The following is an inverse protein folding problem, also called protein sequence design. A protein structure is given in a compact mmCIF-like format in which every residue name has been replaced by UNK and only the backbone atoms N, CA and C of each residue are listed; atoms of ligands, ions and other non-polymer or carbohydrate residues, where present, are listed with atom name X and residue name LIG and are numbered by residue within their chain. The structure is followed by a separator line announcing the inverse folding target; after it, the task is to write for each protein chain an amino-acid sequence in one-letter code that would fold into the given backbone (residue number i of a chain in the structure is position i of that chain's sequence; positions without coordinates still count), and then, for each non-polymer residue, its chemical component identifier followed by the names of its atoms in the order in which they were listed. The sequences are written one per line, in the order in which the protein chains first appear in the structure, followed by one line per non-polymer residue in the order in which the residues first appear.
data_IF_834528992492
#
_entry.id   IF_834528992492
#
_cell.length_a   1.000
_cell.length_b   1.000
_cell.length_c   1.000
_cell.angle_alpha   90.00
_cell.angle_beta   90.00
_cell.angle_gamma   90.00
#
_symmetry.space_group_name_H-M   'P 1'
#
loop_
_entity.id
_entity.type
_entity.pdbx_description
1 polymer ?
#
# COMPACT_ATOMS: atom_id res chain seq x y z
N UNK A 1 -51.42 6.28 -6.33
CA UNK A 1 -49.85 6.18 -6.62
C UNK A 1 -48.90 7.04 -6.13
N UNK A 2 -48.03 6.96 -5.11
CA UNK A 2 -47.36 8.04 -4.84
C UNK A 2 -45.70 7.62 -5.04
N UNK A 3 -44.87 8.41 -5.16
CA UNK A 3 -43.24 8.17 -5.00
C UNK A 3 -43.15 7.96 -4.10
N UNK A 4 -41.97 7.36 -3.70
CA UNK A 4 -41.44 7.29 -1.93
C UNK A 4 -39.83 7.22 -2.16
N UNK A 5 -39.71 7.73 -1.18
CA UNK A 5 -37.85 7.40 -0.72
C UNK A 5 -37.53 6.58 0.86
N UNK A 6 -36.61 5.92 0.96
CA UNK A 6 -36.32 5.28 1.56
C UNK A 6 -35.53 6.14 2.72
N UNK A 7 -35.28 6.40 3.94
CA UNK A 7 -34.55 7.88 4.41
C UNK A 7 -33.41 7.05 4.82
N UNK A 8 -33.40 5.22 5.08
CA UNK A 8 -32.03 4.68 5.12
C UNK A 8 -31.22 4.32 4.11
N UNK A 9 -31.61 3.38 3.51
CA UNK A 9 -31.34 2.75 1.43
C UNK A 9 -30.64 4.11 0.60
N UNK A 10 -31.54 5.08 1.26
CA UNK A 10 -31.53 6.30 0.11
C UNK A 10 -32.04 5.53 -1.56
N UNK A 11 -33.31 4.63 -1.10
CA UNK A 11 -33.67 3.90 -2.51
C UNK A 11 -34.71 5.01 -2.58
N UNK A 12 -35.36 5.62 -4.16
CA UNK A 12 -36.21 6.13 -4.74
C UNK A 12 -37.28 5.35 -5.39
N UNK A 13 -38.21 5.05 -5.04
CA UNK A 13 -39.40 4.27 -5.74
C UNK A 13 -40.29 5.01 -6.35
N UNK A 14 -41.11 4.98 -7.94
CA UNK A 14 -41.90 5.40 -8.41
C UNK A 14 -43.20 4.92 -8.54
N UNK A 15 -44.32 5.52 -8.32
CA UNK A 15 -45.51 5.36 -8.64
C UNK A 15 -45.89 3.64 -7.50
N UNK A 16 -46.31 3.85 -6.64
CA UNK A 16 -46.28 2.70 -5.85
C UNK A 16 -47.43 2.57 -4.87
N UNK A 17 -47.75 1.53 -4.08
CA UNK A 17 -48.93 1.18 -3.66
C UNK A 17 -48.59 2.21 -1.38
N UNK A 18 -49.37 3.06 -1.27
CA UNK A 18 -48.31 3.24 -0.03
C UNK A 18 -48.97 3.08 1.26
N UNK A 19 -49.98 1.87 1.30
CA UNK A 19 -50.13 1.45 2.54
C UNK A 19 -48.91 0.34 2.69
N UNK A 20 -47.91 -0.19 1.96
CA UNK A 20 -46.73 -0.90 2.33
C UNK A 20 -45.82 -0.12 2.77
N UNK A 21 -45.79 1.23 3.09
CA UNK A 21 -44.59 1.77 3.57
C UNK A 21 -44.61 2.62 4.61
N UNK A 22 -44.61 2.41 5.66
CA UNK A 22 -44.41 2.87 6.83
C UNK A 22 -43.87 4.30 6.79
N UNK A 23 -44.66 5.25 7.19
CA UNK A 23 -43.81 6.96 7.02
C UNK A 23 -42.70 7.26 8.17
N UNK A 24 -42.54 6.27 9.46
CA UNK A 24 -41.56 5.85 9.88
C UNK A 24 -39.59 5.91 8.40
N UNK A 25 -40.20 5.18 8.28
CA UNK A 25 -38.71 5.03 7.20
C UNK A 25 -38.68 5.50 5.76
N UNK A 26 -40.27 5.95 5.26
CA UNK A 26 -40.49 6.11 3.86
C UNK A 26 -40.59 7.42 4.02
N UNK A 27 -40.34 8.64 3.05
CA UNK A 27 -40.73 9.99 2.44
C UNK A 27 -41.49 9.81 1.64
N UNK A 28 -43.19 10.03 1.90
CA UNK A 28 -43.91 9.84 0.72
C UNK A 28 -43.69 11.38 -0.01
N UNK A 29 -43.78 11.30 -1.40
CA UNK A 29 -44.22 12.39 -2.17
C UNK A 29 -42.38 13.34 -2.15
N UNK A 30 -41.76 12.93 -1.71
CA UNK A 30 -40.26 14.02 -2.00
C UNK A 30 -40.24 14.05 -3.07
N UNK A 31 -39.31 15.33 -3.05
CA UNK A 31 -38.87 16.16 -4.35
C UNK A 31 -38.00 14.98 -5.18
N UNK A 32 -38.20 14.56 -6.23
CA UNK A 32 -37.23 14.09 -7.40
C UNK A 32 -35.78 14.46 -7.75
N UNK A 33 -34.52 14.04 -7.01
CA UNK A 33 -33.33 14.46 -7.83
C UNK A 33 -32.64 13.35 -8.40
N UNK A 34 -32.75 13.58 -10.01
CA UNK A 34 -32.24 12.57 -10.83
C UNK A 34 -30.75 12.85 -10.60
N UNK A 35 -29.37 11.78 -11.01
CA UNK A 35 -28.69 11.89 -11.24
C UNK A 35 -27.61 12.35 -10.23
N UNK A 36 -27.95 12.26 -9.46
CA UNK A 36 -26.80 12.81 -7.85
C UNK A 36 -26.50 11.10 -7.36
N UNK A 37 -25.70 11.17 -6.78
CA UNK A 37 -24.93 9.75 -6.11
C UNK A 37 -25.77 9.55 -4.40
N UNK A 38 -26.08 9.04 -4.36
CA UNK A 38 -26.49 8.36 -2.83
C UNK A 38 -26.16 9.06 -1.16
N UNK A 39 -24.75 9.24 -1.47
CA UNK A 39 -24.01 10.02 -0.86
C UNK A 39 -24.20 11.33 -0.93
N UNK A 40 -24.56 12.08 -1.58
CA UNK A 40 -24.34 13.65 -1.44
C UNK A 40 -25.94 13.57 -0.96
N UNK A 41 -27.04 12.87 -0.83
CA UNK A 41 -28.34 13.24 -0.93
C UNK A 41 -28.92 13.15 0.88
N UNK A 42 -29.17 14.56 1.52
CA UNK A 42 -29.88 14.88 2.70
C UNK A 42 -30.58 14.62 2.89
N UNK A 43 -31.32 13.97 3.81
CA UNK A 43 -32.69 13.83 4.39
C UNK A 43 -33.06 15.04 5.53
N UNK A 44 -34.24 15.66 5.25
CA UNK A 44 -34.48 16.72 6.43
C UNK A 44 -35.45 16.77 6.99
N UNK A 45 -36.04 16.39 7.97
CA UNK A 45 -37.61 15.86 8.21
C UNK A 45 -38.21 15.15 7.28
N UNK A 46 -39.31 15.88 6.72
CA UNK A 46 -40.28 14.76 5.30
C UNK A 46 -39.46 15.24 3.84
N UNK A 47 -38.56 16.19 3.80
CA UNK A 47 -37.67 16.26 2.57
C UNK A 47 -36.39 15.93 2.26
N UNK A 48 -35.94 15.62 0.94
CA UNK A 48 -34.48 15.55 0.24
C UNK A 48 -33.95 16.54 -0.46
N UNK A 49 -33.45 16.91 0.14
CA UNK A 49 -32.07 17.84 -0.93
C UNK A 49 -30.70 17.61 -1.09
N UNK A 50 -30.06 17.34 -2.20
CA UNK A 50 -28.89 17.90 -2.67
C UNK A 50 -27.71 18.23 -1.77
N UNK A 51 -26.57 17.74 -0.97
CA UNK A 51 -25.63 18.53 -0.71
C UNK A 51 -25.24 19.62 -1.74
N UNK A 52 -24.94 20.48 -0.70
CA UNK A 52 -23.84 21.50 -1.24
C UNK A 52 -22.42 21.17 -1.86
N UNK A 53 -22.37 22.36 -2.68
CA UNK A 53 -20.23 21.90 -3.16
C UNK A 53 -19.52 21.85 -2.10
N UNK A 54 -19.61 22.62 -0.65
CA UNK A 54 -18.59 22.28 0.32
C UNK A 54 -19.34 21.36 1.54
N UNK A 55 -20.72 21.07 1.50
CA UNK A 55 -21.24 19.49 2.20
C UNK A 55 -20.22 18.23 1.17
N UNK A 56 -20.60 17.85 -0.13
CA UNK A 56 -19.50 17.40 -0.94
C UNK A 56 -18.11 16.96 -0.61
N UNK A 57 -17.64 18.51 -0.75
CA UNK A 57 -16.08 18.58 -0.89
C UNK A 57 -15.36 17.59 1.01
N UNK A 58 -16.40 17.62 1.92
CA UNK A 58 -16.02 17.18 2.77
C UNK A 58 -16.72 15.43 2.77
N UNK A 59 -17.19 15.00 1.82
CA UNK A 59 -18.05 13.67 2.28
C UNK A 59 -16.68 13.11 1.05
N UNK A 60 -16.38 14.00 0.30
CA UNK A 60 -15.58 13.41 -0.77
C UNK A 60 -14.11 13.58 -0.26
N UNK A 61 -13.50 14.22 0.80
CA UNK A 61 -12.35 14.41 1.53
C UNK A 61 -11.58 12.95 1.68
N UNK A 62 -10.58 13.08 0.93
CA UNK A 62 -10.06 11.84 1.36
C UNK A 62 -8.80 12.32 2.14
N UNK A 63 -8.39 11.89 3.23
CA UNK A 63 -7.30 12.35 3.55
C UNK A 63 -5.90 12.05 2.62
N UNK A 64 -4.58 13.31 2.77
CA UNK A 64 -3.74 12.95 2.06
C UNK A 64 -2.91 11.40 2.79
N UNK A 65 -2.57 10.24 2.33
CA UNK A 65 -2.02 9.62 2.65
C UNK A 65 -0.66 9.76 3.45
N UNK A 66 -0.07 10.22 4.32
CA UNK A 66 0.83 10.86 5.11
C UNK A 66 2.24 9.94 3.90
N UNK A 67 2.88 11.12 3.42
CA UNK A 67 4.59 10.76 2.85
C UNK A 67 5.44 9.58 3.36
N UNK A 68 5.89 9.32 3.21
CA UNK A 68 7.24 8.42 3.95
C UNK A 68 8.26 9.31 4.95
N UNK A 69 8.54 9.47 6.17
CA UNK A 69 9.28 9.55 6.54
C UNK A 69 10.61 9.29 6.36
N UNK A 70 11.91 10.04 6.44
CA UNK A 70 13.32 9.91 6.36
C UNK A 70 13.27 8.46 6.60
N UNK A 71 13.01 8.12 8.03
CA UNK A 71 12.98 6.94 8.65
C UNK A 71 12.48 5.91 8.47
N UNK A 72 11.53 6.03 7.58
CA UNK A 72 10.49 4.60 6.96
C UNK A 72 11.18 4.60 6.03
N UNK A 73 11.84 5.49 4.61
CA UNK A 73 12.55 5.64 3.50
C UNK A 73 13.75 4.70 3.79
N UNK A 74 14.72 5.49 5.18
CA UNK A 74 15.86 4.58 5.22
C UNK A 74 16.02 2.75 5.80
N UNK A 75 14.75 2.84 6.68
CA UNK A 75 14.55 1.17 6.63
C UNK A 75 14.38 0.34 5.72
N UNK A 76 13.11 1.27 4.68
CA UNK A 76 13.24 0.42 2.94
C UNK A 76 13.83 -0.11 2.50
N UNK A 77 14.75 1.23 2.42
CA UNK A 77 16.07 0.55 1.57
C UNK A 77 17.59 0.00 1.77
N UNK A 78 17.51 -0.38 3.14
CA UNK A 78 18.31 -1.08 3.77
C UNK A 78 17.73 -2.63 3.52
N UNK A 79 16.30 -3.08 3.87
CA UNK A 79 15.53 -4.14 3.51
C UNK A 79 15.45 -4.48 1.87
N UNK A 80 15.49 -3.91 0.97
CA UNK A 80 15.92 -4.09 -0.25
C UNK A 80 17.31 -4.61 -0.57
N UNK A 81 18.33 -3.73 -0.70
CA UNK A 81 19.57 -4.07 -0.28
C UNK A 81 20.22 -5.68 0.39
N UNK A 82 19.30 -5.71 1.80
CA UNK A 82 19.85 -6.69 1.83
C UNK A 82 18.77 -8.27 1.31
N UNK A 83 17.92 -7.77 0.35
CA UNK A 83 17.42 -8.44 -0.26
C UNK A 83 18.01 -8.81 -1.74
N UNK A 84 18.33 -7.71 -2.04
CA UNK A 84 19.74 -7.94 -3.10
C UNK A 84 20.54 -8.69 -3.15
N UNK A 85 21.18 -8.32 -1.66
CA UNK A 85 22.60 -9.25 -1.41
C UNK A 85 22.32 -10.63 -1.30
N UNK A 86 21.42 -10.82 -1.03
CA UNK A 86 20.98 -12.30 -0.62
C UNK A 86 20.28 -12.90 -1.77
N UNK A 87 19.87 -12.29 -2.52
CA UNK A 87 19.15 -12.73 -4.01
C UNK A 87 20.69 -13.25 -4.75
N UNK A 88 21.82 -11.90 -4.88
CA UNK A 88 22.76 -12.11 -5.57
C UNK A 88 23.89 -13.54 -5.24
N UNK A 89 23.86 -13.69 -3.91
CA UNK A 89 24.54 -14.61 -3.10
C UNK A 89 24.22 -16.03 -3.76
N UNK A 90 22.87 -16.10 -3.58
CA UNK A 90 21.62 -17.37 -4.11
C UNK A 90 21.79 -17.55 -5.66
N UNK A 91 21.99 -17.02 -6.22
CA UNK A 91 22.34 -16.87 -8.15
C UNK A 91 23.61 -17.51 -8.48
N UNK A 92 24.82 -17.63 -7.72
CA UNK A 92 26.36 -17.70 -7.29
C UNK A 92 26.53 -19.19 -6.89
N UNK A 93 26.31 -18.92 -5.67
CA UNK A 93 26.09 -20.64 -4.19
C UNK A 93 24.83 -20.71 -4.10
N UNK A 94 23.67 -21.77 -4.87
CA UNK A 94 22.61 -22.05 -4.05
C UNK A 94 22.69 -22.28 -2.33
N UNK A 95 21.57 -22.67 -1.73
CA UNK A 95 22.02 -23.11 -0.39
C UNK A 95 22.07 -24.27 -0.34
N UNK A 96 22.00 -25.25 -1.35
CA UNK A 96 21.97 -26.72 -0.88
C UNK A 96 23.83 -26.97 -1.13
N UNK A 97 24.54 -25.74 -1.78
CA UNK A 97 26.19 -25.79 -2.27
C UNK A 97 26.49 -25.55 -0.52
N UNK A 98 25.98 -24.13 -0.29
CA UNK A 98 26.43 -23.77 1.18
C UNK A 98 26.24 -24.55 1.72
N UNK A 99 25.01 -25.34 2.47
CA UNK A 99 24.94 -26.67 2.88
C UNK A 99 26.05 -27.64 3.37
N UNK A 100 26.38 -28.21 1.76
CA UNK A 100 27.00 -29.12 1.72
C UNK A 100 28.38 -28.89 1.91
N UNK A 101 28.81 -27.31 1.79
CA UNK A 101 30.20 -27.05 2.21
C UNK A 101 30.15 -26.94 3.42
N UNK A 102 29.30 -26.62 3.58
CA UNK A 102 29.18 -26.49 5.39
C UNK A 102 29.03 -28.21 6.26
N UNK A 103 29.02 -29.13 5.96
CA UNK A 103 28.72 -30.52 6.02
C UNK A 103 30.48 -30.91 5.64
N UNK A 104 31.15 -30.78 5.16
CA UNK A 104 32.16 -31.09 4.49
C UNK A 104 32.87 -31.76 3.83
N UNK A 105 31.39 -31.50 2.62
CA UNK A 105 31.41 -32.48 1.43
C UNK A 105 32.31 -32.16 -0.04
N UNK A 106 32.55 -30.74 0.59
CA UNK A 106 33.21 -30.06 -0.65
C UNK A 106 34.83 -29.75 0.07
N UNK A 107 35.65 -30.19 -0.67
CA UNK A 107 37.13 -29.87 -0.09
C UNK A 107 37.40 -28.07 -0.58
N UNK A 108 38.11 -27.59 0.45
CA UNK A 108 38.91 -26.22 0.89
C UNK A 108 38.98 -25.40 -0.40
N UNK A 109 39.14 -25.59 -1.34
CA UNK A 109 39.51 -25.12 -2.53
C UNK A 109 38.26 -24.43 -3.36
N UNK A 110 37.02 -25.04 -3.23
CA UNK A 110 35.89 -24.75 -3.24
C UNK A 110 34.67 -24.23 -2.41
N UNK A 111 35.18 -24.38 -0.97
CA UNK A 111 34.99 -23.63 0.14
C UNK A 111 35.05 -22.13 0.01
N UNK A 112 36.81 -22.07 0.24
CA UNK A 112 37.32 -20.74 0.11
C UNK A 112 37.50 -19.65 -0.61
N UNK A 113 37.08 -20.02 -1.97
CA UNK A 113 36.09 -19.03 -2.55
C UNK A 113 35.15 -18.54 -2.45
N UNK A 114 33.95 -19.62 -2.49
CA UNK A 114 32.09 -19.59 -1.72
C UNK A 114 32.60 -18.20 -0.44
N UNK A 115 33.37 -19.01 0.54
CA UNK A 115 33.10 -17.91 1.63
C UNK A 115 33.55 -16.60 1.40
N UNK A 116 34.62 -16.32 1.05
CA UNK A 116 35.73 -15.25 0.78
C UNK A 116 34.36 -14.27 -0.47
N UNK A 117 34.11 -14.56 -1.40
CA UNK A 117 32.68 -14.16 -2.48
C UNK A 117 31.47 -13.45 -1.34
N UNK A 118 31.06 -14.99 -0.39
CA UNK A 118 29.89 -14.15 0.49
C UNK A 118 30.48 -13.34 1.28
N UNK A 119 31.46 -13.25 1.79
CA UNK A 119 32.34 -12.39 3.02
C UNK A 119 31.70 -10.98 1.78
N UNK A 120 32.56 -10.90 1.04
CA UNK A 120 33.02 -9.65 0.25
C UNK A 120 31.34 -8.60 -0.16
N UNK A 121 30.18 -9.86 -0.37
CA UNK A 121 28.78 -9.25 -0.49
C UNK A 121 28.35 -8.64 0.28
N UNK A 122 28.99 -9.61 1.87
CA UNK A 122 28.25 -8.62 3.07
C UNK A 122 29.08 -7.39 3.47
N UNK A 123 29.98 -7.36 3.50
CA UNK A 123 31.13 -6.00 3.24
C UNK A 123 30.41 -4.89 2.57
N UNK A 124 29.91 -5.21 1.35
CA UNK A 124 29.12 -4.44 0.45
C UNK A 124 28.12 -3.98 0.77
N UNK A 125 26.68 -4.97 1.38
CA UNK A 125 25.81 -4.53 2.09
C UNK A 125 26.28 -3.74 3.29
N UNK A 126 27.34 -3.67 4.10
CA UNK A 126 27.63 -3.00 5.31
C UNK A 126 27.90 -1.53 4.89
N UNK A 127 28.93 -1.67 4.06
CA UNK A 127 28.70 -0.07 3.24
C UNK A 127 27.85 0.60 2.39
N UNK A 128 26.73 -0.21 2.04
CA UNK A 128 25.63 0.81 1.60
C UNK A 128 24.48 1.38 2.91
N UNK A 129 24.46 -0.12 3.32
CA UNK A 129 23.79 0.46 5.09
C UNK A 129 24.79 1.36 5.68
N UNK A 130 25.63 1.63 6.01
CA UNK A 130 26.33 3.00 6.57
C UNK A 130 25.86 4.24 5.71
N UNK A 131 25.81 4.12 4.41
CA UNK A 131 26.20 5.10 3.48
C UNK A 131 24.46 5.62 3.45
N UNK A 132 23.45 4.63 3.85
CA UNK A 132 21.75 4.94 3.83
C UNK A 132 21.62 5.94 5.17
N UNK A 133 22.09 5.05 6.08
CA UNK A 133 22.10 5.73 7.33
C UNK A 133 23.03 7.23 7.62
N UNK A 134 24.23 8.03 6.69
CA UNK A 134 24.53 8.95 6.47
C UNK A 134 23.56 9.75 5.34
N UNK A 135 22.83 9.65 5.06
CA UNK A 135 22.18 9.80 4.19
C UNK A 135 21.17 11.11 4.54
N UNK A 136 21.27 12.49 4.36
CA UNK A 136 20.23 13.34 5.13
C UNK A 136 19.15 13.67 4.06
N UNK A 137 18.50 13.03 2.91
CA UNK A 137 17.76 13.27 1.77
C UNK A 137 17.22 11.73 1.42
N UNK A 138 16.06 11.78 0.69
CA UNK A 138 15.77 10.84 -0.06
C UNK A 138 16.18 10.32 -1.22
N UNK A 139 17.18 11.43 -1.79
CA UNK A 139 17.73 11.40 -3.25
C UNK A 139 18.79 10.81 -2.66
N UNK A 140 19.49 11.26 -2.11
CA UNK A 140 20.66 10.44 -1.07
C UNK A 140 20.57 9.14 -0.77
N UNK A 141 19.64 8.86 -0.54
CA UNK A 141 19.06 6.89 -0.39
C UNK A 141 18.85 6.37 -1.58
N UNK A 142 18.23 7.11 -2.99
CA UNK A 142 17.84 6.29 -3.61
C UNK A 142 19.08 6.10 -4.40
N UNK A 143 20.32 6.99 -4.37
CA UNK A 143 21.44 6.60 -4.76
C UNK A 143 21.91 6.13 -4.08
N UNK A 144 21.74 4.94 -3.38
CA UNK A 144 22.70 4.06 -2.87
C UNK A 144 22.86 2.55 -3.32
N UNK A 145 23.35 2.51 -4.34
CA UNK A 145 23.02 0.85 -5.17
C UNK A 145 24.60 0.07 -5.01
N UNK A 146 24.28 -1.41 -4.35
CA UNK A 146 25.24 -2.24 -4.40
C UNK A 146 26.22 -2.57 -5.76
N UNK A 147 27.41 -2.73 -5.07
CA UNK A 147 28.42 -3.28 -6.35
C UNK A 147 28.91 -4.28 -5.95
N UNK A 148 27.93 -5.66 -6.52
CA UNK A 148 28.36 -6.72 -5.79
C UNK A 148 29.88 -7.13 -6.56
N UNK A 149 30.60 -8.11 -5.90
CA UNK A 149 31.89 -8.76 -6.76
C UNK A 149 31.14 -9.36 -7.47
N UNK A 150 32.05 -9.52 -8.46
CA UNK A 150 32.15 -10.49 -10.03
C UNK A 150 32.36 -11.71 -9.76
N UNK A 151 32.11 -12.99 -10.34
CA UNK A 151 31.97 -14.01 -10.24
C UNK A 151 33.55 -14.27 -10.97
N UNK A 152 34.57 -14.99 -10.19
CA UNK A 152 35.53 -15.53 -10.51
C UNK A 152 36.24 -16.64 -10.92
#
# INVERSE_FOLDING_TARGET
MSNVFNRITKQYLKSVNTPDYPKLDWIINPAFIPDVDKKYIIVEGDDIREMTLEEKAVVDYVAPIPEPTLAEVKIKRQNEIKAETKAYILSIYPLEKQVSASLGIYPASYVTPMSSFIASCIEEENRCFDAVEAATTIAEIDAVIPVFPAVV
#
